data_IF_392940680305
#
_entry.id   IF_392940680305
#
_cell.length_a   1.000
_cell.length_b   1.000
_cell.length_c   1.000
_cell.angle_alpha   90.00
_cell.angle_beta   90.00
_cell.angle_gamma   90.00
#
_symmetry.space_group_name_H-M   'P 1'
#
loop_
_entity.id
_entity.type
_entity.pdbx_description
1 polymer ?
#
# COMPACT_ATOMS: atom_id res chain seq x y z
N UNK A 1 -14.47 3.79 6.65
CA UNK A 1 -15.34 3.47 5.98
C UNK A 1 -17.02 3.68 6.31
N UNK A 2 -17.57 3.15 7.54
CA UNK A 2 -19.02 3.36 7.93
C UNK A 2 -19.53 4.77 8.01
N UNK A 3 -18.64 5.96 8.58
CA UNK A 3 -18.75 7.01 7.84
C UNK A 3 -18.90 8.05 6.54
N UNK A 4 -17.93 7.21 5.57
CA UNK A 4 -18.09 7.05 4.09
C UNK A 4 -19.07 6.67 3.83
N UNK A 5 -19.36 5.79 4.01
CA UNK A 5 -20.58 4.86 3.43
C UNK A 5 -21.63 5.43 3.44
N UNK A 6 -22.00 6.59 4.46
CA UNK A 6 -23.17 7.46 4.99
C UNK A 6 -23.24 8.68 3.87
N UNK A 7 -21.79 8.88 3.39
CA UNK A 7 -21.69 10.13 2.16
C UNK A 7 -22.25 9.46 0.92
N UNK A 8 -22.75 10.19 0.06
CA UNK A 8 -23.15 10.02 -1.03
C UNK A 8 -21.25 10.13 -1.84
N UNK A 9 -21.05 9.02 -3.12
CA UNK A 9 -20.11 9.06 -4.16
C UNK A 9 -20.06 10.69 -4.72
N UNK A 10 -18.94 11.25 -4.59
CA UNK A 10 -19.46 13.01 -5.58
C UNK A 10 -18.90 12.10 -6.97
N UNK A 11 -19.98 12.93 -8.08
CA UNK A 11 -20.24 12.66 -9.27
C UNK A 11 -18.24 12.99 -9.91
N UNK A 12 -17.90 14.00 -9.39
CA UNK A 12 -16.40 14.05 -9.77
C UNK A 12 -15.85 14.36 -8.53
N UNK A 13 -14.51 14.58 -8.27
CA UNK A 13 -13.58 14.86 -7.26
C UNK A 13 -13.10 16.41 -7.87
N UNK A 14 -12.78 17.26 -6.62
CA UNK A 14 -12.56 18.42 -6.40
C UNK A 14 -10.93 18.81 -6.04
N UNK A 15 -10.53 20.28 -6.48
CA UNK A 15 -9.43 19.95 -5.95
C UNK A 15 -8.96 20.22 -4.62
N UNK A 16 -10.56 20.45 -3.26
CA UNK A 16 -10.49 20.25 -2.12
C UNK A 16 -9.98 19.07 -1.88
N UNK A 17 -10.76 18.05 -2.52
CA UNK A 17 -11.08 16.66 -2.05
C UNK A 17 -9.54 16.10 -2.06
N UNK A 18 -8.65 16.94 -2.52
CA UNK A 18 -7.18 16.46 -2.37
C UNK A 18 -6.77 16.70 -0.94
N UNK A 19 -7.09 17.51 -0.34
CA UNK A 19 -6.42 18.41 0.60
C UNK A 19 -7.65 18.38 1.73
N UNK A 20 -8.56 17.63 1.43
CA UNK A 20 -9.39 17.24 2.82
C UNK A 20 -8.90 16.41 3.92
N UNK A 21 -9.38 16.20 4.81
CA UNK A 21 -9.10 15.19 5.79
C UNK A 21 -10.27 14.86 7.47
N UNK A 22 -11.02 13.59 7.38
CA UNK A 22 -11.15 13.49 8.55
C UNK A 22 -10.07 13.13 9.43
N UNK A 23 -11.04 13.93 11.23
CA UNK A 23 -10.19 13.94 12.40
C UNK A 23 -10.49 13.49 13.32
N UNK A 24 -10.85 12.03 14.49
CA UNK A 24 -11.78 11.89 15.43
C UNK A 24 -10.34 11.85 16.57
N UNK A 25 -10.78 12.42 17.56
CA UNK A 25 -10.35 12.52 18.87
C UNK A 25 -10.39 11.79 19.25
N UNK A 26 -10.38 10.62 20.67
CA UNK A 26 -11.12 9.32 21.49
C UNK A 26 -10.67 9.75 22.41
N UNK A 27 -11.32 9.99 23.61
CA UNK A 27 -10.73 10.29 25.02
C UNK A 27 -11.75 9.59 26.10
N UNK A 28 -11.35 7.74 26.39
CA UNK A 28 -12.16 7.26 27.19
C UNK A 28 -11.77 7.02 28.68
N UNK A 29 -12.56 7.19 29.46
CA UNK A 29 -12.35 7.32 30.75
C UNK A 29 -12.98 6.08 31.98
N UNK A 30 -12.10 5.26 31.93
CA UNK A 30 -12.35 4.05 32.57
C UNK A 30 -13.52 3.07 31.36
N UNK A 31 -13.32 3.20 30.53
CA UNK A 31 -14.18 2.48 29.30
C UNK A 31 -13.06 2.00 28.15
N UNK A 32 -13.03 0.62 27.46
CA UNK A 32 -12.52 -0.22 26.66
C UNK A 32 -11.10 -0.40 27.12
N UNK A 33 -10.33 -0.02 27.77
CA UNK A 33 -9.17 -0.28 27.88
C UNK A 33 -8.31 -1.31 27.91
N UNK A 34 -8.60 -2.44 28.07
CA UNK A 34 -8.41 -3.63 27.40
C UNK A 34 -8.14 -3.74 25.86
N UNK A 35 -9.09 -2.82 25.48
CA UNK A 35 -8.90 -3.25 23.25
C UNK A 35 -8.43 -2.07 22.93
N UNK A 36 -8.47 -1.15 23.66
CA UNK A 36 -7.64 0.41 23.03
C UNK A 36 -7.19 1.61 23.78
N UNK A 37 -6.08 2.35 23.73
CA UNK A 37 -5.67 3.57 24.14
C UNK A 37 -6.47 4.05 24.95
N UNK A 38 -6.31 4.68 26.53
CA UNK A 38 -7.52 5.47 26.65
C UNK A 38 -7.70 7.12 25.93
N UNK A 39 -6.56 7.29 25.10
CA UNK A 39 -6.08 8.40 24.67
C UNK A 39 -5.70 8.24 23.26
N UNK A 40 -6.21 8.78 22.12
CA UNK A 40 -5.70 8.08 20.42
C UNK A 40 -6.66 9.64 19.73
N UNK A 41 -5.91 9.72 18.38
CA UNK A 41 -6.18 10.03 17.39
C UNK A 41 -6.13 9.57 16.29
N UNK A 42 -6.60 9.96 15.22
CA UNK A 42 -7.23 8.89 14.32
C UNK A 42 -7.33 10.33 12.95
N UNK A 43 -6.60 9.94 11.65
CA UNK A 43 -6.38 10.87 10.44
C UNK A 43 -6.65 9.95 9.70
N UNK A 44 -7.76 10.34 8.47
CA UNK A 44 -7.74 9.76 7.39
C UNK A 44 -7.63 11.16 6.63
N UNK A 45 -6.37 10.85 5.68
CA UNK A 45 -6.56 12.11 4.46
C UNK A 45 -7.08 11.78 2.92
N UNK A 46 -7.46 12.62 2.53
CA UNK A 46 -8.22 12.90 1.24
C UNK A 46 -9.15 11.52 1.14
N UNK A 47 -10.92 11.61 1.82
CA UNK A 47 -10.88 10.46 2.03
C UNK A 47 -11.71 9.89 1.03
N UNK A 48 -12.68 11.09 -0.01
CA UNK A 48 -13.29 10.51 -1.33
C UNK A 48 -12.22 10.18 -2.13
N UNK A 49 -11.10 10.50 -2.42
CA UNK A 49 -10.08 10.45 -3.04
C UNK A 49 -9.74 8.71 -3.37
N UNK A 50 -9.24 8.61 -1.99
CA UNK A 50 -9.17 7.17 -1.68
C UNK A 50 -10.18 6.27 -1.84
N UNK A 51 -11.45 6.44 -1.77
CA UNK A 51 -12.66 6.13 -1.78
C UNK A 51 -12.33 5.79 -3.17
N UNK A 52 -12.85 6.69 -4.23
CA UNK A 52 -12.71 6.44 -5.79
C UNK A 52 -11.46 5.68 -6.03
N UNK A 53 -10.07 5.61 -5.26
CA UNK A 53 -9.27 4.82 -6.21
C UNK A 53 -9.41 3.10 -5.69
N UNK A 54 -10.05 3.37 -4.50
CA UNK A 54 -10.43 1.72 -4.22
C UNK A 54 -11.68 1.25 -5.23
N UNK A 55 -12.40 1.82 -5.59
CA UNK A 55 -13.52 1.54 -6.83
C UNK A 55 -13.07 1.22 -8.05
N UNK A 56 -11.80 1.91 -8.73
CA UNK A 56 -11.24 2.23 -9.71
C UNK A 56 -10.14 0.96 -9.44
N UNK A 57 -9.82 1.06 -8.64
CA UNK A 57 -9.34 -0.83 -8.36
C UNK A 57 -9.78 -2.02 -8.39
N UNK A 58 -11.04 -2.06 -8.27
CA UNK A 58 -12.02 -2.63 -7.79
C UNK A 58 -12.09 -4.22 -6.58
N UNK A 59 -11.94 -2.72 -5.54
CA UNK A 59 -11.95 -3.34 -4.58
C UNK A 59 -13.46 -2.86 -3.42
N UNK A 60 -13.73 -3.12 -3.11
CA UNK A 60 -15.21 -2.96 -2.13
C UNK A 60 -14.58 -2.51 -0.90
N UNK A 61 -15.76 -1.50 -0.46
CA UNK A 61 -15.15 -0.67 0.95
C UNK A 61 -15.11 -1.64 2.05
N UNK A 62 -16.50 -2.52 2.10
CA UNK A 62 -16.41 -3.56 2.94
C UNK A 62 -15.54 -4.42 3.24
N UNK A 63 -15.32 -4.94 2.37
CA UNK A 63 -14.06 -6.23 1.98
C UNK A 63 -13.00 -5.73 2.47
N UNK A 64 -12.30 -4.14 2.28
CA UNK A 64 -11.21 -3.36 2.94
C UNK A 64 -11.55 -3.37 3.93
N UNK A 65 -12.40 -2.90 4.64
CA UNK A 65 -13.11 -2.76 6.10
C UNK A 65 -12.43 -4.56 6.76
N UNK A 66 -13.00 -5.41 6.30
CA UNK A 66 -12.90 -6.82 6.83
C UNK A 66 -11.68 -7.24 6.64
N UNK A 67 -10.83 -6.96 5.34
CA UNK A 67 -9.40 -7.01 5.55
C UNK A 67 -8.12 -6.60 6.67
N UNK A 68 -8.86 -5.27 6.64
CA UNK A 68 -7.84 -4.99 8.03
C UNK A 68 -8.07 -4.82 9.00
N UNK A 69 -9.29 -5.27 9.49
CA UNK A 69 -10.00 -5.30 10.81
C UNK A 69 -10.12 -6.82 11.53
N UNK A 70 -11.23 -7.17 10.72
CA UNK A 70 -11.23 -8.42 11.04
C UNK A 70 -9.98 -9.54 12.00
N UNK A 71 -8.71 -8.97 11.49
CA UNK A 71 -7.92 -9.75 12.39
C UNK A 71 -6.52 -8.37 12.52
N UNK A 72 -5.79 -8.38 13.45
CA UNK A 72 -4.63 -7.30 13.62
C UNK A 72 -3.44 -8.04 12.18
N UNK A 73 -3.22 -7.05 11.52
CA UNK A 73 -1.92 -7.38 10.47
C UNK A 73 -0.75 -7.68 10.95
N UNK A 74 -0.07 -8.40 10.34
CA UNK A 74 1.54 -8.88 10.90
C UNK A 74 2.42 -8.48 9.85
N UNK A 75 3.43 -8.15 10.39
CA UNK A 75 4.98 -8.33 9.72
C UNK A 75 5.14 -9.61 8.98
N UNK A 76 5.87 -9.29 7.89
CA UNK A 76 6.54 -10.68 7.54
C UNK A 76 7.74 -10.42 7.29
N UNK A 77 8.72 -11.18 7.74
CA UNK A 77 10.04 -11.32 8.08
C UNK A 77 10.48 -10.17 8.86
N UNK A 78 11.24 -9.21 8.59
CA UNK A 78 12.55 -8.91 9.57
C UNK A 78 12.20 -6.86 9.05
N UNK A 79 11.46 -6.80 8.14
CA UNK A 79 10.86 -5.33 8.41
C UNK A 79 9.57 -5.29 8.57
N UNK A 80 9.45 -4.48 9.98
CA UNK A 80 8.33 -3.87 10.82
C UNK A 80 7.59 -3.00 10.03
N UNK A 81 8.03 -2.35 8.94
CA UNK A 81 7.52 -0.87 8.40
C UNK A 81 6.23 -1.58 7.37
N UNK A 82 6.49 -3.19 7.15
CA UNK A 82 5.24 -3.28 6.19
C UNK A 82 4.44 -4.68 6.77
N UNK A 83 3.37 -4.31 7.33
CA UNK A 83 2.34 -4.90 7.84
C UNK A 83 1.41 -5.79 6.44
N UNK A 84 1.19 -6.98 6.92
CA UNK A 84 0.04 -7.62 5.40
C UNK A 84 -1.40 -8.01 6.31
N UNK A 85 -2.30 -7.77 5.91
CA UNK A 85 -3.34 -8.18 6.45
C UNK A 85 -3.57 -9.63 6.94
N UNK A 86 -4.73 -10.28 7.27
CA UNK A 86 -4.64 -11.05 7.70
C UNK A 86 -4.83 -12.16 6.49
N UNK A 87 -5.62 -11.71 5.45
CA UNK A 87 -6.13 -12.72 4.34
C UNK A 87 -4.99 -11.95 3.05
N UNK A 88 -3.74 -11.60 3.50
CA UNK A 88 -3.05 -11.49 2.70
C UNK A 88 -3.09 -10.18 1.75
N UNK A 89 -4.38 -9.67 1.46
CA UNK A 89 -4.79 -9.13 -0.10
C UNK A 89 -4.22 -7.81 0.21
N UNK A 90 -3.87 -6.98 1.68
CA UNK A 90 -3.39 -5.68 1.63
C UNK A 90 -2.06 -5.60 1.73
N UNK A 91 -1.37 -4.61 2.02
CA UNK A 91 -0.48 -4.16 2.69
C UNK A 91 -0.30 -2.93 3.63
N UNK A 92 0.22 -2.92 4.95
CA UNK A 92 0.44 -0.91 5.05
C UNK A 92 1.60 -1.45 5.25
N UNK A 93 2.01 -0.22 5.37
CA UNK A 93 3.33 0.78 4.99
C UNK A 93 3.28 1.25 5.86
N UNK A 94 4.17 1.65 7.30
CA UNK A 94 4.71 3.12 7.71
C UNK A 94 5.84 3.80 7.16
N UNK A 95 5.14 5.27 6.54
CA UNK A 95 5.70 6.11 6.08
C UNK A 95 6.47 6.90 7.26
N UNK A 96 7.38 7.96 7.30
CA UNK A 96 7.87 9.24 7.09
C UNK A 96 6.83 9.94 7.03
N UNK A 97 6.99 11.36 7.52
CA UNK A 97 6.14 12.93 7.43
C UNK A 97 6.97 13.17 6.22
N UNK A 98 7.91 13.02 5.76
CA UNK A 98 8.11 13.68 4.31
C UNK A 98 7.32 12.61 3.46
N UNK A 99 7.82 11.32 3.10
CA UNK A 99 6.71 10.58 2.49
C UNK A 99 5.62 10.61 2.19
N UNK A 100 4.79 11.00 3.80
CA UNK A 100 3.37 11.34 3.45
C UNK A 100 3.23 12.65 3.01
N UNK A 101 4.50 13.78 2.67
CA UNK A 101 4.40 15.04 1.67
C UNK A 101 4.48 14.54 0.80
N UNK A 102 5.02 13.90 -0.13
CA UNK A 102 5.67 13.15 -1.32
C UNK A 102 4.39 12.51 -1.61
N UNK A 103 3.59 12.10 -1.44
CA UNK A 103 2.56 10.57 -1.26
C UNK A 103 1.35 11.99 -1.89
N UNK A 104 1.35 12.85 -1.10
CA UNK A 104 0.21 13.57 -1.10
C UNK A 104 0.26 15.00 -2.37
N UNK A 105 1.73 15.10 -2.57
CA UNK A 105 1.88 15.86 -3.51
C UNK A 105 1.61 15.15 -5.19
N UNK A 106 1.96 14.11 -4.72
CA UNK A 106 1.68 13.08 -6.46
C UNK A 106 0.05 12.90 -6.54
N UNK A 107 -0.94 12.97 -5.21
CA UNK A 107 -1.95 12.35 -4.81
C UNK A 107 -3.33 12.70 -6.52
N UNK A 108 -2.93 13.91 -7.10
CA UNK A 108 -3.83 13.88 -7.72
C UNK A 108 -3.35 13.75 -9.27
N UNK A 109 -2.07 14.02 -9.47
CA UNK A 109 -1.19 13.28 -10.82
C UNK A 109 -1.83 11.39 -11.02
N UNK A 110 -1.27 10.94 -9.71
CA UNK A 110 -1.69 9.58 -9.62
C UNK A 110 -3.01 9.19 -9.53
N UNK A 111 -3.71 10.04 -9.19
CA UNK A 111 -5.21 9.94 -9.35
C UNK A 111 -5.92 10.11 -11.22
N UNK A 112 -5.28 10.82 -11.66
CA UNK A 112 -5.60 11.41 -13.11
C UNK A 112 -4.94 9.96 -13.79
N UNK A 113 -3.70 9.72 -13.37
CA UNK A 113 -3.46 8.74 -13.95
C UNK A 113 -3.70 7.35 -13.93
N UNK A 114 -4.39 6.71 -12.65
CA UNK A 114 -5.03 5.72 -12.72
C UNK A 114 -6.65 5.36 -13.36
N UNK A 115 -6.90 6.91 -13.82
CA UNK A 115 -8.13 7.14 -14.34
C UNK A 115 -8.02 6.59 -15.15
N UNK A 116 -7.27 7.48 -16.61
CA UNK A 116 -7.05 7.27 -17.97
C UNK A 116 -6.31 6.13 -18.03
N UNK A 117 -5.41 5.49 -16.99
CA UNK A 117 -5.26 4.06 -17.67
C UNK A 117 -6.30 2.86 -16.81
N UNK A 118 -7.21 3.38 -16.52
CA UNK A 118 -8.40 2.35 -16.08
C UNK A 118 -8.10 1.19 -14.91
N UNK A 119 -7.75 1.79 -14.22
CA UNK A 119 -6.89 0.93 -12.90
C UNK A 119 -5.89 -0.06 -13.28
N UNK A 120 -5.68 -0.32 -14.58
CA UNK A 120 -4.69 -1.40 -15.45
C UNK A 120 -2.94 -0.72 -15.12
N UNK A 121 -2.48 -0.75 -13.91
CA UNK A 121 -1.23 -0.03 -13.94
C UNK A 121 0.07 -1.39 -12.95
N UNK A 122 1.11 -1.27 -13.01
CA UNK A 122 2.35 -2.00 -12.16
C UNK A 122 2.49 -0.78 -11.51
N UNK A 123 2.58 0.32 -11.14
CA UNK A 123 2.15 1.10 -9.94
C UNK A 123 1.58 0.40 -8.41
N UNK A 124 2.18 0.80 -7.38
CA UNK A 124 1.15 0.29 -6.00
C UNK A 124 -0.15 0.89 -6.17
N UNK A 125 -0.64 -0.02 -5.88
CA UNK A 125 -2.28 0.53 -5.85
C UNK A 125 -2.75 1.40 -4.30
N UNK A 126 -2.57 2.71 -4.29
CA UNK A 126 -2.49 3.13 -3.11
C UNK A 126 -4.22 3.23 -2.67
N UNK A 127 -4.61 3.03 -1.64
CA UNK A 127 -6.21 2.96 -1.19
C UNK A 127 -6.47 3.25 0.46
N UNK A 128 -5.34 3.62 0.65
CA UNK A 128 -6.20 4.71 1.55
C UNK A 128 -4.50 5.31 2.61
N UNK A 129 -4.60 6.39 3.08
CA UNK A 129 -3.81 7.54 3.83
C UNK A 129 -4.15 7.52 5.25
N UNK A 130 -3.54 7.01 6.32
CA UNK A 130 -3.77 7.45 7.90
C UNK A 130 -2.57 7.96 8.68
N UNK A 131 -3.07 8.49 9.75
CA UNK A 131 -2.02 8.96 10.65
C UNK A 131 -2.72 8.56 12.33
N UNK A 132 -2.69 7.61 13.09
CA UNK A 132 -2.61 7.32 14.05
C UNK A 132 -1.72 7.84 15.34
N UNK A 133 -2.14 8.69 15.82
CA UNK A 133 -1.64 9.06 17.36
C UNK A 133 -1.97 8.40 18.65
N UNK A 134 -0.95 7.81 19.36
CA UNK A 134 -1.25 7.26 20.45
C UNK A 134 -0.24 7.92 21.53
N UNK A 135 -0.47 8.01 22.81
CA UNK A 135 0.25 8.61 23.89
C UNK A 135 1.18 9.62 23.03
N UNK A 136 0.90 10.43 22.23
CA UNK A 136 1.33 11.60 21.70
C UNK A 136 2.59 10.90 20.82
N UNK A 137 2.95 9.70 20.39
CA UNK A 137 3.77 9.16 19.19
C UNK A 137 2.69 9.06 17.94
N UNK A 138 3.40 9.77 16.89
CA UNK A 138 2.66 9.43 15.67
C UNK A 138 3.10 8.43 14.57
N UNK A 139 1.75 7.81 13.92
CA UNK A 139 2.66 6.65 12.93
C UNK A 139 1.73 7.20 12.00
N UNK A 140 2.38 6.94 11.04
CA UNK A 140 1.80 7.50 9.31
C UNK A 140 1.81 6.03 8.79
N UNK A 141 0.30 5.84 7.98
CA UNK A 141 -0.02 4.43 7.45
C UNK A 141 -0.28 4.52 5.85
N UNK A 142 0.38 3.93 5.28
CA UNK A 142 -0.48 4.00 3.36
C UNK A 142 -0.83 2.13 3.41
N UNK A 143 -2.09 2.10 3.20
CA UNK A 143 -2.81 0.76 2.73
C UNK A 143 -2.72 0.35 1.75
N UNK A 144 -2.13 -0.38 0.68
CA UNK A 144 -2.31 -0.34 -0.77
C UNK A 144 -2.21 -2.27 -1.12
N UNK A 145 -2.75 -2.28 -2.06
CA UNK A 145 -3.11 -3.58 -2.81
C UNK A 145 -1.63 -4.66 -2.33
N UNK A 146 -1.70 -5.88 -1.87
CA UNK A 146 -0.35 -6.76 -2.30
C UNK A 146 -0.18 -7.33 -3.24
N UNK A 147 0.61 -6.82 -4.16
CA UNK A 147 1.34 -7.35 -5.50
C UNK A 147 1.62 -8.46 -5.55
N UNK A 148 1.71 -9.50 -4.18
CA UNK A 148 1.84 -11.13 -4.16
C UNK A 148 0.58 -11.84 -4.46
N UNK A 149 0.36 -13.06 -4.76
CA UNK A 149 -0.89 -13.84 -4.40
C UNK A 149 -1.14 -13.87 -2.71
N UNK A 150 -2.30 -14.07 -2.21
CA UNK A 150 -2.93 -14.31 -1.30
C UNK A 150 -2.90 -15.54 -1.13
N UNK A 151 -3.07 -16.55 -2.27
CA UNK A 151 -3.18 -17.92 -2.39
C UNK A 151 -2.07 -18.55 -2.81
N UNK A 152 -1.13 -18.11 -3.69
CA UNK A 152 0.03 -18.62 -4.64
C UNK A 152 1.18 -18.57 -3.12
N UNK A 153 2.44 -19.12 -2.77
CA UNK A 153 3.47 -19.15 -2.35
C UNK A 153 4.32 -18.96 -3.13
N UNK A 154 4.84 -17.70 -2.93
CA UNK A 154 6.32 -16.95 -3.77
C UNK A 154 7.70 -17.95 -2.85
N UNK A 155 7.66 -18.59 -4.39
CA UNK A 155 9.46 -19.24 -3.76
C UNK A 155 10.64 -19.02 -4.11
N UNK A 156 10.80 -17.03 -4.85
CA UNK A 156 11.59 -16.20 -4.83
C UNK A 156 11.51 -15.12 -5.61
N UNK A 157 12.10 -14.04 -4.65
CA UNK A 157 12.15 -12.48 -4.88
C UNK A 157 13.22 -11.67 -5.16
N UNK A 158 12.72 -10.86 -6.09
CA UNK A 158 14.35 -9.64 -6.23
C UNK A 158 13.33 -8.67 -6.36
N UNK A 159 14.19 -8.04 -5.92
CA UNK A 159 14.30 -6.16 -6.17
C UNK A 159 15.10 -5.93 -7.39
N UNK A 160 14.40 -5.25 -8.47
CA UNK A 160 15.44 -5.15 -9.57
C UNK A 160 15.29 -3.50 -10.03
N UNK A 161 15.97 -3.03 -9.89
CA UNK A 161 16.14 -1.35 -10.43
C UNK A 161 16.96 -1.05 -11.91
N UNK A 162 17.62 -2.12 -11.76
CA UNK A 162 18.63 -2.03 -13.44
C UNK A 162 19.95 -1.26 -13.17
N UNK A 163 20.14 -1.16 -12.24
CA UNK A 163 21.77 -0.29 -11.50
C UNK A 163 22.38 -1.90 -11.33
N UNK A 164 23.44 -1.85 -10.98
CA UNK A 164 24.88 -2.50 -10.02
C UNK A 164 25.38 -2.57 -9.32
N UNK A 165 25.27 -1.60 -9.00
CA UNK A 165 25.97 -0.93 -7.45
C UNK A 165 24.88 -0.63 -6.62
N UNK A 166 26.03 -1.44 -5.54
CA UNK A 166 25.29 -2.17 -4.42
C UNK A 166 23.58 -2.81 -4.27
N UNK A 167 23.64 -3.28 -5.78
CA UNK A 167 22.59 -3.95 -6.30
C UNK A 167 22.61 -5.57 -6.01
N UNK A 168 23.24 -6.02 -4.85
CA UNK A 168 23.63 -7.68 -4.19
C UNK A 168 22.73 -7.88 -3.13
N UNK A 169 22.45 -8.51 -2.39
CA UNK A 169 21.93 -9.01 -1.21
C UNK A 169 22.72 -9.26 -0.40
N UNK A 170 22.75 -8.72 0.71
CA UNK A 170 23.41 -9.06 1.98
C UNK A 170 23.66 -10.67 2.38
N UNK A 171 24.82 -11.02 2.92
CA UNK A 171 24.36 -12.73 3.61
C UNK A 171 23.45 -12.61 4.50
N UNK A 172 23.60 -11.64 5.36
CA UNK A 172 22.42 -11.56 6.49
C UNK A 172 20.66 -11.72 5.33
N UNK A 173 20.78 -11.19 4.46
CA UNK A 173 19.29 -11.36 3.72
C UNK A 173 19.38 -12.58 3.02
N UNK A 174 20.50 -12.86 2.38
CA UNK A 174 20.66 -14.18 1.77
C UNK A 174 20.59 -15.69 3.17
N UNK A 175 20.40 -15.35 4.01
CA UNK A 175 20.63 -16.29 5.07
C UNK A 175 18.72 -16.69 5.77
N UNK A 176 17.93 -15.52 5.19
CA UNK A 176 16.19 -15.76 5.39
C UNK A 176 16.06 -17.24 4.83
N UNK A 177 14.42 -17.39 5.26
CA UNK A 177 13.99 -18.46 4.43
C UNK A 177 13.69 -18.19 2.73
N UNK A 178 13.03 -16.90 2.27
CA UNK A 178 12.52 -16.44 1.44
C UNK A 178 13.52 -14.74 1.69
N UNK A 179 14.98 -14.89 0.61
CA UNK A 179 15.71 -13.99 0.69
C UNK A 179 15.10 -12.43 -0.15
N UNK A 180 15.06 -11.54 -0.63
CA UNK A 180 14.91 -10.51 -0.86
C UNK A 180 15.90 -10.21 -1.84
N UNK A 181 16.64 -10.88 -2.95
CA UNK A 181 17.43 -10.64 -3.99
C UNK A 181 17.46 -9.72 -4.93
N UNK A 182 18.63 -9.19 -5.95
CA UNK A 182 18.34 -8.40 -6.19
C UNK A 182 19.80 -8.00 -7.60
N UNK A 183 19.79 -7.28 -7.99
CA UNK A 183 20.27 -7.45 -9.98
C UNK A 183 21.45 -8.44 -10.05
N UNK A 184 22.12 -8.16 -9.17
CA UNK A 184 23.31 -8.94 -9.47
C UNK A 184 23.23 -10.30 -8.85
N UNK A 185 22.70 -10.70 -7.72
CA UNK A 185 22.14 -11.83 -7.46
C UNK A 185 21.18 -12.74 -8.75
N UNK A 186 20.64 -12.09 -9.70
CA UNK A 186 19.47 -12.50 -10.83
C UNK A 186 20.32 -12.63 -11.77
N UNK A 187 21.50 -12.07 -12.44
CA UNK A 187 22.77 -12.13 -13.27
C UNK A 187 23.22 -13.19 -12.88
N UNK A 188 23.65 -13.56 -11.99
CA UNK A 188 24.92 -14.68 -11.45
C UNK A 188 23.93 -15.50 -11.47
N UNK A 189 23.25 -15.89 -10.71
CA UNK A 189 22.06 -17.21 -10.61
C UNK A 189 21.21 -17.50 -12.27
N UNK A 190 21.48 -16.60 -13.55
CA UNK A 190 21.45 -16.97 -14.22
C UNK A 190 20.03 -17.06 -14.49
N UNK A 191 19.26 -16.15 -13.81
CA UNK A 191 17.69 -16.46 -13.63
C UNK A 191 16.93 -16.03 -15.23
N UNK A 192 15.79 -16.61 -14.95
CA UNK A 192 15.16 -16.14 -16.47
C UNK A 192 13.41 -16.14 -16.29
N UNK A 193 13.04 -15.27 -16.73
CA UNK A 193 11.70 -15.32 -16.52
C UNK A 193 10.66 -15.76 -17.76
N UNK A 194 10.49 -16.37 -17.73
CA UNK A 194 9.32 -17.30 -18.88
C UNK A 194 7.54 -17.47 -18.89
N UNK A 195 7.34 -16.32 -19.94
CA UNK A 195 6.21 -15.49 -20.27
C UNK A 195 5.35 -15.66 -21.30
N UNK A 196 4.72 -15.90 -21.78
CA UNK A 196 3.89 -15.79 -23.14
C UNK A 196 4.22 -14.49 -24.05
N UNK A 197 4.77 -14.43 -25.01
CA UNK A 197 5.03 -12.92 -25.98
C UNK A 197 3.86 -12.54 -26.05
N UNK A 198 2.69 -12.67 -26.03
CA UNK A 198 1.28 -11.25 -25.70
C UNK A 198 1.48 -10.79 -24.34
N UNK A 199 1.32 -12.01 -22.81
CA UNK A 199 1.53 -11.58 -21.66
C UNK A 199 2.96 -10.55 -21.83
N UNK A 200 4.22 -11.12 -22.23
CA UNK A 200 5.36 -10.24 -22.45
C UNK A 200 5.05 -8.88 -23.00
N UNK A 201 4.07 -8.29 -24.15
CA UNK A 201 4.28 -6.69 -24.89
C UNK A 201 3.52 -6.15 -23.76
N UNK A 202 2.03 -6.81 -23.49
CA UNK A 202 1.43 -6.49 -22.38
C UNK A 202 1.89 -5.46 -21.30
N UNK A 203 2.69 -6.67 -20.57
CA UNK A 203 3.70 -6.14 -19.43
C UNK A 203 4.68 -5.25 -19.77
N UNK A 204 5.32 -5.20 -21.02
CA UNK A 204 6.21 -4.15 -21.20
C UNK A 204 5.50 -3.01 -21.52
N UNK A 205 5.03 -2.80 -21.89
CA UNK A 205 3.67 -1.37 -22.52
C UNK A 205 3.28 -0.79 -21.43
N UNK A 206 2.89 -1.65 -20.35
CA UNK A 206 2.38 -0.78 -18.61
C UNK A 206 3.45 0.00 -18.44
N UNK A 207 4.61 -1.71 -18.46
CA UNK A 207 6.28 -1.14 -17.70
C UNK A 207 6.34 0.48 -18.64
N UNK A 208 6.74 0.56 -19.61
CA UNK A 208 6.65 1.60 -20.24
C UNK A 208 6.06 3.19 -19.77
N UNK A 209 4.75 3.08 -20.02
CA UNK A 209 3.75 4.07 -19.99
C UNK A 209 3.74 4.65 -18.21
N UNK A 210 4.40 3.39 -17.68
CA UNK A 210 4.00 3.78 -16.01
C UNK A 210 5.48 4.17 -15.36
N UNK A 211 6.35 4.09 -16.58
CA UNK A 211 7.76 5.38 -16.05
C UNK A 211 8.02 6.62 -16.71
N UNK A 212 7.18 6.92 -17.75
CA UNK A 212 7.25 8.21 -18.32
C UNK A 212 6.30 9.16 -17.63
#
# INVERSE_FOLDING_TARGET
INELSQVPPPVMLLPDDFKASSKIKVNNHLFNRENLPSHFKFKEYCPQVFRNLRERFGIDDQDYQVSLTRSPPHAEGSDRRLLLSYDRTLVVKELSSEDVADVHGLLSHYHQYVVQCHGSTLLPQFLGMYRASVESEESYLLAMRNTFSHRLPVHRKYDLKGSLVSREASDKEKGKELPTLKDVDFLNKSEKIYVGEEDKRDFMEKLKRDVE
#
